data_IF_128863018075
#
_entry.id   IF_128863018075
#
_cell.length_a   1.000
_cell.length_b   1.000
_cell.length_c   1.000
_cell.angle_alpha   90.00
_cell.angle_beta   90.00
_cell.angle_gamma   90.00
#
_symmetry.space_group_name_H-M   'P 1'
#
loop_
_entity.id
_entity.type
_entity.pdbx_description
1 polymer ?
#
# COMPACT_ATOMS: atom_id res chain seq x y z
N UNK A 1 3.03 -21.88 8.93
CA UNK A 1 2.41 -20.59 8.83
C UNK A 1 3.14 -19.78 7.30
N UNK A 2 3.22 -19.97 6.51
CA UNK A 2 4.28 -19.27 5.35
C UNK A 2 3.75 -17.41 5.31
N UNK A 3 5.01 -17.40 6.00
CA UNK A 3 4.86 -15.76 6.39
C UNK A 3 5.47 -14.87 4.72
N UNK A 4 4.68 -15.72 3.60
CA UNK A 4 4.87 -14.77 2.24
C UNK A 4 3.97 -13.76 2.85
N UNK A 5 3.83 -12.48 1.99
CA UNK A 5 3.61 -11.45 2.29
C UNK A 5 2.81 -11.66 1.25
N UNK A 6 1.30 -11.23 1.07
CA UNK A 6 0.39 -11.40 0.04
C UNK A 6 0.36 -10.48 -1.05
N UNK A 7 -0.09 -10.62 -2.06
CA UNK A 7 0.28 -9.78 -3.36
C UNK A 7 0.28 -8.54 -3.09
N UNK A 8 -0.81 -7.87 -2.38
CA UNK A 8 -1.45 -6.85 -1.93
C UNK A 8 -0.49 -5.90 -1.03
N UNK A 9 -0.14 -6.49 0.36
CA UNK A 9 0.61 -6.62 1.27
C UNK A 9 2.37 -5.99 0.84
N UNK A 10 3.00 -6.64 -0.07
CA UNK A 10 3.88 -6.87 -0.40
C UNK A 10 4.11 -5.68 -1.91
N UNK A 11 2.72 -5.55 -2.40
CA UNK A 11 2.83 -4.29 -2.70
C UNK A 11 3.13 -3.36 -2.55
N UNK A 12 1.89 -2.70 -1.58
CA UNK A 12 2.52 -2.01 -0.76
C UNK A 12 3.74 -1.24 0.00
N UNK A 13 4.18 -2.55 0.38
CA UNK A 13 5.72 -2.16 0.94
C UNK A 13 6.96 -2.16 0.34
N UNK A 14 6.49 -3.14 -0.83
CA UNK A 14 7.56 -1.87 -2.19
C UNK A 14 7.67 -0.77 -2.74
N UNK A 15 6.00 -0.31 -2.46
CA UNK A 15 5.90 0.83 -2.96
C UNK A 15 6.55 1.91 -1.88
N UNK A 16 6.71 1.74 -0.44
CA UNK A 16 6.96 2.67 0.55
C UNK A 16 8.34 2.31 0.36
N UNK A 17 8.90 1.10 -0.51
CA UNK A 17 10.72 1.31 0.08
C UNK A 17 11.23 2.10 -1.36
N UNK A 18 10.67 1.58 -2.77
CA UNK A 18 10.61 3.03 -3.66
C UNK A 18 10.72 4.58 -3.63
N UNK A 19 9.40 4.71 -2.51
CA UNK A 19 9.11 6.02 -2.10
C UNK A 19 9.90 6.65 -1.22
N UNK A 20 10.23 6.06 -0.38
CA UNK A 20 11.51 6.06 1.01
C UNK A 20 10.16 6.86 1.62
N UNK A 21 9.02 6.06 1.66
CA UNK A 21 7.53 6.84 2.48
C UNK A 21 7.55 5.58 3.60
N UNK A 22 7.08 6.13 4.83
CA UNK A 22 6.29 5.59 5.89
C UNK A 22 4.94 5.31 5.82
N UNK A 23 3.99 4.28 6.51
CA UNK A 23 3.01 3.82 6.21
C UNK A 23 1.87 5.02 6.53
N UNK A 24 2.21 6.38 7.34
CA UNK A 24 1.50 7.52 7.27
C UNK A 24 1.86 8.32 6.24
N UNK A 25 3.19 8.06 5.93
CA UNK A 25 2.98 9.00 4.40
C UNK A 25 2.50 8.86 3.38
N UNK A 26 2.26 7.44 2.80
CA UNK A 26 1.67 6.76 1.88
C UNK A 26 0.18 6.54 1.99
N UNK A 27 -0.26 6.29 3.37
CA UNK A 27 -1.58 6.63 3.43
C UNK A 27 -2.11 8.13 3.11
N UNK A 28 -1.49 8.90 3.64
CA UNK A 28 -1.44 10.50 3.25
C UNK A 28 -1.60 10.91 1.93
N UNK A 29 -0.58 10.14 1.22
CA UNK A 29 -0.40 10.45 -0.53
C UNK A 29 -1.21 9.78 -1.07
N UNK A 30 -2.26 8.82 -0.52
CA UNK A 30 -3.37 8.12 -1.37
C UNK A 30 -5.21 8.87 -0.86
N UNK A 31 -4.87 9.60 0.10
CA UNK A 31 -5.78 10.22 0.64
C UNK A 31 -7.10 9.60 1.80
N UNK A 32 -6.32 8.64 2.12
CA UNK A 32 -7.00 7.82 3.06
C UNK A 32 -6.32 7.76 4.73
N UNK A 33 -6.98 7.26 5.25
CA UNK A 33 -7.31 7.28 7.01
C UNK A 33 -5.55 6.02 7.06
N UNK A 34 -5.02 6.32 8.43
CA UNK A 34 -3.51 5.02 8.78
C UNK A 34 -4.85 3.99 9.30
N UNK A 35 -5.72 4.42 10.17
CA UNK A 35 -7.00 3.10 10.20
C UNK A 35 -6.83 2.19 9.24
N UNK A 36 -7.14 2.81 8.10
CA UNK A 36 -7.77 2.14 6.91
C UNK A 36 -6.78 1.51 6.33
N UNK A 37 -5.23 2.13 5.76
CA UNK A 37 -4.27 1.59 5.79
C UNK A 37 -4.02 0.14 5.92
N UNK A 38 -4.06 0.40 7.33
CA UNK A 38 -3.94 -0.82 7.83
C UNK A 38 -4.61 -1.80 7.54
N UNK A 39 -5.53 -1.97 7.29
CA UNK A 39 -6.76 -2.96 6.96
C UNK A 39 -5.86 -3.68 5.86
N UNK A 40 -5.37 -2.66 4.93
CA UNK A 40 -4.98 -3.25 3.65
C UNK A 40 -3.68 -4.40 4.06
N UNK A 41 -3.11 -3.68 4.88
CA UNK A 41 -1.58 -4.73 4.84
C UNK A 41 -2.09 -5.41 6.65
N UNK A 42 -3.11 -5.65 7.10
CA UNK A 42 -3.56 -7.27 7.55
C UNK A 42 -3.42 -8.40 6.79
N UNK A 43 -3.34 -9.79 7.46
CA UNK A 43 -3.18 -10.68 6.80
C UNK A 43 -4.74 -11.24 6.11
N UNK A 44 -4.93 -11.53 4.98
CA UNK A 44 -6.38 -12.04 4.20
C UNK A 44 -7.54 -12.84 5.42
N UNK A 45 -6.66 -13.52 6.31
CA UNK A 45 -7.65 -14.10 6.71
C UNK A 45 -7.98 -13.66 8.34
N UNK A 46 -7.55 -12.51 8.38
CA UNK A 46 -8.03 -11.10 9.12
C UNK A 46 -8.97 -10.93 9.09
N UNK A 47 -10.67 -10.85 10.41
CA UNK A 47 -11.52 -10.58 9.93
C UNK A 47 -12.02 -8.84 9.58
N UNK A 48 -11.16 -8.05 9.80
CA UNK A 48 -10.81 -6.62 9.08
C UNK A 48 -9.76 -6.81 8.36
N UNK A 49 -9.51 -7.49 7.64
CA UNK A 49 -8.52 -7.50 6.16
C UNK A 49 -9.59 -6.61 5.35
N UNK A 50 -9.11 -5.76 4.31
CA UNK A 50 -9.94 -5.32 3.11
C UNK A 50 -8.88 -5.04 1.62
N UNK A 51 -9.03 -5.88 0.90
CA UNK A 51 -8.65 -5.64 -0.09
C UNK A 51 -8.49 -4.16 -0.82
N UNK A 52 -7.23 -3.94 -1.39
CA UNK A 52 -7.43 -2.72 -2.27
C UNK A 52 -8.61 -2.47 -3.46
N UNK A 53 -9.29 -1.53 -3.36
CA UNK A 53 -10.06 -1.29 -4.66
C UNK A 53 -9.28 -0.89 -6.01
N UNK A 54 -9.62 -0.84 -7.12
CA UNK A 54 -8.99 -0.68 -8.42
C UNK A 54 -8.26 0.59 -8.42
N UNK A 55 -9.55 1.38 -8.09
CA UNK A 55 -8.85 2.79 -7.83
C UNK A 55 -7.53 3.33 -6.59
N UNK A 56 -7.03 2.73 -5.84
CA UNK A 56 -6.46 2.86 -4.71
C UNK A 56 -4.71 2.13 -5.39
N UNK A 57 -5.07 1.12 -6.45
CA UNK A 57 -4.39 0.48 -6.89
C UNK A 57 -3.87 1.09 -8.10
N UNK A 58 -4.52 1.67 -8.81
CA UNK A 58 -4.05 2.85 -9.52
C UNK A 58 -3.39 3.56 -9.04
N UNK A 59 -3.74 4.33 -8.12
CA UNK A 59 -2.90 5.67 -7.02
C UNK A 59 -2.03 5.46 -6.55
N UNK A 60 -1.29 4.24 -6.34
CA UNK A 60 0.13 3.85 -5.50
C UNK A 60 1.14 3.69 -7.13
N UNK A 61 0.37 2.82 -8.60
CA UNK A 61 1.29 2.85 -9.85
C UNK A 61 1.49 4.28 -9.88
N UNK A 62 0.43 5.48 -9.80
CA UNK A 62 0.66 6.36 -10.22
C UNK A 62 1.63 7.55 -9.32
N UNK A 63 2.04 7.29 -7.98
CA UNK A 63 2.88 7.49 -7.26
C UNK A 63 4.09 7.44 -7.47
N UNK A 64 4.65 5.90 -7.67
CA UNK A 64 5.13 5.31 -7.98
C UNK A 64 5.93 5.61 -9.98
N UNK A 65 4.91 5.57 -10.58
CA UNK A 65 5.40 6.53 -11.72
C UNK A 65 6.11 7.80 -11.72
N UNK A 66 5.17 8.73 -10.66
CA UNK A 66 6.00 10.32 -10.89
C UNK A 66 6.99 10.35 -10.63
N UNK A 67 7.50 8.99 -9.73
CA UNK A 67 8.91 9.07 -8.56
C UNK A 67 9.97 8.97 -9.73
N UNK A 68 9.44 8.15 -10.70
CA UNK A 68 10.76 7.51 -11.33
C UNK A 68 11.04 8.97 -12.40
N UNK A 69 9.85 9.47 -12.95
CA UNK A 69 10.02 11.21 -14.22
C UNK A 69 10.80 12.32 -13.35
N UNK A 70 11.38 12.15 -11.95
CA UNK A 70 11.99 13.41 -11.07
C UNK A 70 13.23 13.09 -10.86
N UNK A 71 13.50 11.37 -11.11
CA UNK A 71 15.14 10.76 -10.79
C UNK A 71 15.88 10.73 -12.33
#
# INVERSE_FOLDING_TARGET
MDKRFLPQQAFLQQAMQQLAMTWEQLASSLGTSLRCFDKWMLPHYDPEYRDLEEAEWRRVRELLRAAIVQS
#
